data_IF_891423686297
#
_entry.id   IF_891423686297
#
_cell.length_a   1.000
_cell.length_b   1.000
_cell.length_c   1.000
_cell.angle_alpha   90.00
_cell.angle_beta   90.00
_cell.angle_gamma   90.00
#
_symmetry.space_group_name_H-M   'P 1'
#
loop_
_entity.id
_entity.type
_entity.pdbx_description
1 polymer ?
#
# COMPACT_ATOMS: atom_id res chain seq x y z
N UNK A 1 -14.32 -41.26 -42.04
CA UNK A 1 -14.96 -39.82 -41.27
C UNK A 1 -13.78 -39.32 -40.30
N UNK A 2 -13.20 -38.23 -40.50
CA UNK A 2 -11.65 -38.14 -40.06
C UNK A 2 -12.17 -37.05 -39.15
N UNK A 3 -11.27 -36.74 -38.29
CA UNK A 3 -11.78 -35.50 -36.95
C UNK A 3 -10.74 -34.35 -37.73
N UNK A 4 -11.20 -33.46 -37.74
CA UNK A 4 -10.65 -31.91 -37.47
C UNK A 4 -10.55 -31.25 -36.09
N UNK A 5 -9.21 -31.55 -35.56
CA UNK A 5 -9.38 -30.52 -34.05
C UNK A 5 -8.48 -29.58 -35.09
N UNK A 6 -9.50 -28.41 -34.38
CA UNK A 6 -8.65 -27.39 -34.67
C UNK A 6 -7.58 -26.79 -32.93
N UNK A 7 -6.45 -27.06 -33.11
CA UNK A 7 -5.68 -26.97 -32.21
C UNK A 7 -4.67 -25.14 -32.80
N UNK A 8 -5.03 -24.32 -31.93
CA UNK A 8 -4.87 -23.32 -32.11
C UNK A 8 -3.57 -23.08 -31.53
N UNK A 9 -2.52 -23.32 -31.67
CA UNK A 9 -1.51 -22.97 -30.69
C UNK A 9 -0.33 -21.77 -30.91
N UNK A 10 -1.17 -20.72 -30.13
CA UNK A 10 -0.65 -19.73 -30.69
C UNK A 10 1.13 -19.89 -29.48
N UNK A 11 1.90 -19.36 -30.06
CA UNK A 11 3.45 -20.01 -29.06
C UNK A 11 3.96 -18.35 -29.19
N UNK A 12 3.20 -17.16 -28.13
CA UNK A 12 4.03 -16.41 -28.26
C UNK A 12 5.13 -16.60 -26.95
N UNK A 13 6.55 -16.17 -27.33
CA UNK A 13 7.23 -15.94 -26.50
C UNK A 13 7.69 -14.37 -25.69
N UNK A 14 7.13 -14.03 -24.95
CA UNK A 14 7.47 -13.10 -24.11
C UNK A 14 8.88 -13.01 -23.38
N UNK A 15 10.08 -12.08 -23.33
CA UNK A 15 10.73 -12.48 -22.95
C UNK A 15 10.30 -11.75 -21.45
N UNK A 16 10.72 -12.24 -20.48
CA UNK A 16 10.43 -11.73 -18.54
C UNK A 16 11.34 -10.74 -18.42
N UNK A 17 11.11 -9.47 -18.33
CA UNK A 17 11.47 -8.55 -17.79
C UNK A 17 10.00 -8.09 -17.14
N UNK A 18 9.51 -8.77 -16.06
CA UNK A 18 9.09 -7.97 -14.87
C UNK A 18 10.08 -7.76 -14.11
N UNK A 19 10.00 -5.92 -14.56
CA UNK A 19 10.83 -5.47 -13.33
C UNK A 19 10.32 -5.32 -11.60
N UNK A 20 10.57 -6.56 -10.84
CA UNK A 20 10.10 -5.94 -9.26
C UNK A 20 9.96 -4.14 -8.84
N UNK A 21 9.38 -4.09 -9.07
CA UNK A 21 8.53 -2.44 -8.45
C UNK A 21 9.36 -2.28 -7.24
N UNK A 22 10.18 -2.07 -7.59
CA UNK A 22 11.13 -1.04 -6.32
C UNK A 22 10.45 -0.75 -5.21
N UNK A 23 10.80 -1.21 -4.09
CA UNK A 23 9.97 -0.71 -2.84
C UNK A 23 10.39 1.06 -2.96
N UNK A 24 9.25 2.02 -2.85
CA UNK A 24 9.97 3.13 -2.26
C UNK A 24 9.83 3.90 -1.20
N UNK A 25 10.32 4.38 -0.61
CA UNK A 25 9.89 5.01 0.65
C UNK A 25 9.85 6.30 0.58
N UNK A 26 8.80 6.92 1.52
CA UNK A 26 8.31 8.20 0.74
C UNK A 26 9.84 9.48 1.43
N UNK A 27 9.95 8.74 2.31
CA UNK A 27 10.86 10.04 3.17
C UNK A 27 12.44 9.45 3.37
N UNK A 28 12.79 8.32 2.46
CA UNK A 28 13.78 7.89 2.03
C UNK A 28 15.08 7.71 2.58
N UNK A 29 14.87 8.05 3.73
CA UNK A 29 16.03 8.66 5.05
C UNK A 29 16.95 7.69 5.19
N UNK A 30 18.65 8.17 5.20
CA UNK A 30 19.42 7.31 6.11
C UNK A 30 19.20 7.64 7.51
N UNK A 31 19.37 6.66 7.90
CA UNK A 31 18.96 6.01 9.56
C UNK A 31 20.27 7.24 10.13
N UNK A 32 19.52 8.16 10.38
CA UNK A 32 20.40 9.55 11.41
C UNK A 32 21.75 9.31 10.66
N UNK A 33 21.91 10.23 9.75
CA UNK A 33 22.81 11.29 9.42
C UNK A 33 22.58 12.28 10.31
N UNK A 34 24.38 12.73 10.92
CA UNK A 34 24.31 14.27 11.33
C UNK A 34 24.43 15.06 10.33
N UNK A 35 23.68 16.24 10.50
CA UNK A 35 23.39 17.15 9.61
C UNK A 35 22.54 17.91 8.97
N UNK A 36 21.20 17.27 9.28
CA UNK A 36 19.75 17.16 8.54
C UNK A 36 18.99 17.92 9.68
N UNK A 37 19.53 18.86 10.51
CA UNK A 37 18.20 19.53 11.39
C UNK A 37 17.26 18.92 12.67
N UNK A 38 17.74 17.31 12.35
CA UNK A 38 17.49 16.62 13.76
C UNK A 38 17.72 17.22 14.82
N UNK A 39 16.44 17.39 15.88
CA UNK A 39 16.80 17.78 17.21
C UNK A 39 16.43 16.27 18.02
N UNK A 40 16.98 15.77 18.51
CA UNK A 40 16.89 14.63 19.63
C UNK A 40 16.18 15.51 20.77
N UNK A 41 15.32 14.57 20.83
CA UNK A 41 14.43 15.25 22.52
C UNK A 41 14.46 13.65 23.24
N UNK A 42 14.18 14.09 24.21
CA UNK A 42 15.01 12.73 25.13
C UNK A 42 14.02 12.44 25.94
N UNK A 43 13.81 11.61 26.66
CA UNK A 43 12.85 10.31 27.16
C UNK A 43 11.81 11.75 28.14
N UNK A 44 10.66 10.94 27.32
CA UNK A 44 9.20 11.52 28.19
C UNK A 44 8.70 10.77 29.08
N UNK A 45 7.98 11.16 29.77
CA UNK A 45 6.80 10.07 30.58
C UNK A 45 5.71 9.54 29.77
N UNK A 46 5.52 9.94 28.49
CA UNK A 46 4.34 9.78 27.99
C UNK A 46 4.31 8.75 26.86
N UNK A 47 3.48 8.03 26.19
CA UNK A 47 3.33 6.96 25.44
C UNK A 47 2.79 7.86 24.01
N UNK A 48 3.87 8.06 22.94
CA UNK A 48 2.92 9.09 21.81
C UNK A 48 2.79 8.18 20.78
N UNK A 49 1.98 8.64 19.73
CA UNK A 49 1.88 8.11 18.73
C UNK A 49 2.28 9.61 17.70
N UNK A 50 2.98 9.07 16.80
CA UNK A 50 3.49 10.49 16.00
C UNK A 50 3.75 9.62 14.37
N UNK A 51 3.45 10.90 13.67
CA UNK A 51 4.09 10.84 11.81
C UNK A 51 3.37 11.62 11.53
N UNK A 52 3.20 11.75 10.21
CA UNK A 52 2.78 12.69 9.23
C UNK A 52 1.07 12.62 8.68
N UNK A 53 0.83 13.95 7.75
CA UNK A 53 -0.36 13.26 6.80
C UNK A 53 0.50 13.92 5.68
N UNK A 54 -0.78 12.66 4.95
CA UNK A 54 -0.39 12.92 3.44
C UNK A 54 -1.43 12.89 2.34
N UNK A 55 -1.13 13.65 0.93
CA UNK A 55 -1.81 13.14 0.16
C UNK A 55 -1.41 12.22 -1.16
N UNK A 56 -2.46 11.27 -1.32
CA UNK A 56 -2.09 10.41 -2.70
C UNK A 56 -2.47 11.26 -3.84
N UNK A 57 -1.02 11.82 -4.48
CA UNK A 57 -1.77 12.41 -5.72
C UNK A 57 -1.99 11.97 -6.99
N UNK A 58 -1.59 10.49 -7.27
CA UNK A 58 -1.89 9.88 -8.30
C UNK A 58 -2.49 8.23 -8.01
N UNK A 59 -3.24 7.28 -9.00
CA UNK A 59 -3.69 6.60 -8.67
C UNK A 59 -2.79 4.96 -8.72
N UNK A 60 -3.25 4.15 -8.44
CA UNK A 60 -2.26 2.57 -7.95
C UNK A 60 -1.09 2.57 -6.66
N UNK A 61 -1.07 3.43 -5.64
CA UNK A 61 -0.40 3.52 -5.06
C UNK A 61 -0.87 2.46 -4.03
N UNK A 62 0.14 1.37 -4.09
CA UNK A 62 0.00 0.70 -3.20
C UNK A 62 0.77 0.58 -1.88
N UNK A 63 0.30 0.45 -0.48
CA UNK A 63 1.39 0.83 0.64
C UNK A 63 1.53 -1.23 1.08
N UNK A 64 3.06 -1.35 0.85
CA UNK A 64 3.03 -2.60 1.19
C UNK A 64 3.66 -3.35 2.85
N UNK A 65 4.72 -1.77 3.12
CA UNK A 65 5.23 -1.83 4.27
C UNK A 65 4.96 -0.57 5.14
N UNK A 66 5.14 -0.45 6.39
CA UNK A 66 5.30 0.43 7.15
C UNK A 66 6.20 -0.13 8.02
N UNK A 67 6.59 1.34 8.65
CA UNK A 67 7.93 1.19 9.64
C UNK A 67 8.48 2.68 10.45
N UNK A 68 9.18 2.99 10.78
CA UNK A 68 9.89 3.57 11.67
C UNK A 68 11.70 3.46 11.69
N UNK A 69 12.14 4.90 11.95
CA UNK A 69 13.32 4.95 12.74
C UNK A 69 14.03 5.39 14.05
N UNK A 70 13.59 4.84 15.03
CA UNK A 70 13.34 5.86 16.37
C UNK A 70 14.71 5.31 16.77
N UNK A 71 15.42 6.35 17.83
CA UNK A 71 16.52 6.39 18.70
C UNK A 71 16.91 4.74 19.46
N UNK A 72 16.66 4.03 19.03
CA UNK A 72 16.66 2.49 19.55
C UNK A 72 17.00 1.55 18.87
N UNK A 73 16.71 0.14 19.16
CA UNK A 73 16.77 -0.97 18.62
C UNK A 73 15.46 -1.92 18.56
N UNK A 74 14.77 -1.50 19.55
CA UNK A 74 12.99 -2.03 19.70
C UNK A 74 12.16 -2.14 18.48
N UNK A 75 11.13 -3.41 18.62
CA UNK A 75 9.84 -3.30 17.44
C UNK A 75 9.27 -2.31 18.34
N UNK A 76 8.60 -1.47 17.10
CA UNK A 76 7.85 -0.70 16.92
C UNK A 76 6.51 -1.13 16.33
N UNK A 77 5.30 -0.43 16.71
CA UNK A 77 3.88 -0.82 15.88
C UNK A 77 3.51 0.57 15.43
N UNK A 78 3.13 0.36 14.12
CA UNK A 78 3.07 1.13 13.06
C UNK A 78 1.68 1.35 12.27
N UNK A 79 0.99 2.61 12.39
CA UNK A 79 -0.49 2.21 11.70
C UNK A 79 -0.40 3.46 10.59
N UNK A 80 -1.15 3.04 9.62
CA UNK A 80 -1.91 4.08 8.71
C UNK A 80 -3.46 3.82 8.61
N UNK A 81 -3.68 5.63 8.86
CA UNK A 81 -5.14 5.67 9.25
C UNK A 81 -5.59 6.96 7.29
N UNK A 82 -7.26 6.39 7.09
CA UNK A 82 -7.93 7.39 6.56
C UNK A 82 -7.66 8.90 7.45
N UNK A 83 -7.10 9.63 7.20
CA UNK A 83 -7.09 11.18 7.95
C UNK A 83 -8.55 11.48 7.69
N UNK A 84 -9.45 11.59 7.20
CA UNK A 84 -11.41 12.11 6.94
C UNK A 84 -11.92 11.45 8.16
N UNK A 85 -12.11 9.94 7.94
CA UNK A 85 -13.00 9.41 8.83
C UNK A 85 -12.10 8.90 9.97
N UNK A 86 -11.02 9.48 10.08
CA UNK A 86 -9.72 8.91 11.65
C UNK A 86 -9.69 7.20 11.61
N UNK A 87 -10.08 6.71 10.72
CA UNK A 87 -9.95 5.13 10.69
C UNK A 87 -8.65 4.26 10.74
N UNK A 88 -8.61 3.35 11.36
CA UNK A 88 -7.37 2.86 10.91
C UNK A 88 -7.75 1.96 10.04
N UNK A 89 -6.67 1.90 9.14
CA UNK A 89 -6.91 0.77 7.54
C UNK A 89 -5.81 0.01 7.98
N UNK A 90 -5.00 0.20 8.65
CA UNK A 90 -3.65 -0.75 8.52
C UNK A 90 -2.56 -0.65 9.72
N UNK A 91 -2.12 -1.64 10.50
CA UNK A 91 -1.14 -1.63 11.45
C UNK A 91 -0.13 -2.91 11.44
N UNK A 92 1.52 -2.76 11.50
CA UNK A 92 2.13 -3.38 11.79
C UNK A 92 2.87 -3.48 12.96
N UNK A 93 3.47 -4.50 13.59
CA UNK A 93 4.74 -4.71 14.49
C UNK A 93 6.17 -4.49 13.64
N UNK A 94 7.01 -3.52 13.49
CA UNK A 94 8.31 -3.44 12.78
C UNK A 94 9.24 -5.27 13.00
N UNK A 95 10.28 -5.66 12.27
CA UNK A 95 11.14 -6.12 13.22
C UNK A 95 11.91 -5.30 14.02
N UNK A 96 12.87 -5.55 14.66
CA UNK A 96 14.10 -4.85 15.63
C UNK A 96 14.97 -3.94 14.53
N UNK A 97 15.73 -3.26 14.63
CA UNK A 97 16.64 -2.62 14.04
C UNK A 97 17.81 -2.92 14.87
N UNK A 98 19.42 -2.74 13.20
CA UNK A 98 20.40 -3.46 13.74
C UNK A 98 20.93 -2.34 14.65
N UNK A 99 20.69 -1.01 14.91
CA UNK A 99 21.56 0.02 15.32
C UNK A 99 20.71 1.07 15.89
N UNK A 100 20.67 1.48 16.83
CA UNK A 100 19.46 2.77 17.10
C UNK A 100 19.80 3.98 16.21
N UNK A 101 18.51 3.88 15.94
CA UNK A 101 18.31 4.86 14.78
C UNK A 101 18.21 4.60 13.36
N UNK A 102 18.20 3.40 13.11
CA UNK A 102 18.36 2.08 11.99
C UNK A 102 16.62 1.86 11.73
N UNK A 103 16.88 2.35 10.26
CA UNK A 103 15.18 2.03 9.76
C UNK A 103 15.10 0.50 10.29
N UNK A 104 13.52 0.27 10.51
CA UNK A 104 12.96 -0.89 10.33
C UNK A 104 11.45 -0.85 10.05
N UNK A 105 11.12 -1.98 9.40
CA UNK A 105 10.05 -1.92 8.93
C UNK A 105 9.07 -3.02 8.90
N UNK A 106 7.81 -3.89 9.01
CA UNK A 106 6.59 -4.76 8.94
C UNK A 106 6.09 -4.75 7.45
N UNK A 107 6.05 -5.88 7.13
CA UNK A 107 5.81 -6.11 5.78
C UNK A 107 4.00 -6.08 5.92
N UNK A 108 3.14 -5.38 5.66
CA UNK A 108 1.47 -5.56 5.46
C UNK A 108 1.02 -7.20 4.87
N UNK A 109 0.59 -7.77 5.83
CA UNK A 109 0.03 -9.32 5.21
C UNK A 109 -1.01 -8.82 3.60
N UNK A 110 -1.56 -7.84 4.08
CA UNK A 110 -2.69 -6.93 3.27
C UNK A 110 -2.25 -6.09 2.26
N UNK A 111 -1.96 -5.64 1.28
CA UNK A 111 -0.77 -4.45 1.27
C UNK A 111 -2.71 -3.41 0.73
N UNK A 112 -2.18 -2.08 0.72
CA UNK A 112 -3.26 -1.54 1.07
C UNK A 112 -3.34 -0.51 -0.63
N UNK A 113 -4.28 -0.11 -1.19
CA UNK A 113 -4.35 0.56 -2.16
C UNK A 113 -4.74 1.87 -1.75
N UNK A 114 -4.55 2.93 -1.94
CA UNK A 114 -4.36 4.51 -1.55
C UNK A 114 -5.50 4.82 -2.65
N UNK A 115 -6.55 5.84 -2.44
CA UNK A 115 -7.23 6.37 -3.39
C UNK A 115 -6.54 7.96 -3.91
N UNK A 116 -6.63 8.04 -5.17
CA UNK A 116 -5.90 9.09 -5.40
C UNK A 116 -7.36 10.31 -4.86
N UNK A 117 -6.36 11.25 -4.37
CA UNK A 117 -6.64 12.42 -4.01
C UNK A 117 -7.12 12.50 -2.54
N UNK A 118 -6.61 11.35 -2.08
CA UNK A 118 -7.82 11.09 -0.44
C UNK A 118 -6.14 11.40 0.86
N UNK A 119 -6.64 11.80 2.00
CA UNK A 119 -5.50 12.35 2.57
C UNK A 119 -5.27 11.37 3.39
N UNK A 120 -3.89 10.54 3.91
CA UNK A 120 -4.10 9.48 4.83
C UNK A 120 -2.85 9.77 6.41
N UNK A 121 -2.77 8.93 7.27
CA UNK A 121 -1.47 9.32 8.54
C UNK A 121 -0.96 8.30 8.36
N UNK A 122 0.45 7.97 8.41
CA UNK A 122 1.24 7.52 8.73
C UNK A 122 1.65 7.57 10.02
N UNK A 123 1.59 6.45 11.12
CA UNK A 123 2.36 7.29 12.53
C UNK A 123 2.90 5.72 13.10
N UNK A 124 3.53 6.19 14.00
CA UNK A 124 4.61 4.75 14.95
C UNK A 124 4.29 5.38 16.08
N UNK A 125 4.18 4.34 17.03
CA UNK A 125 3.94 4.08 18.34
C UNK A 125 5.37 3.90 19.15
N UNK A 126 5.99 5.49 19.78
CA UNK A 126 7.14 5.25 20.86
C UNK A 126 6.51 4.77 22.23
N UNK A 127 7.36 4.00 22.64
CA UNK A 127 7.09 4.33 24.33
C UNK A 127 7.35 5.11 25.29
N UNK A 128 7.11 5.31 26.52
CA UNK A 128 6.87 6.18 27.59
C UNK A 128 7.99 6.75 27.74
N UNK A 129 9.36 5.80 28.00
CA UNK A 129 10.86 5.83 28.24
C UNK A 129 11.26 6.41 27.26
N UNK A 130 11.01 6.27 25.76
CA UNK A 130 12.13 5.97 24.59
C UNK A 130 12.51 8.07 24.44
N UNK A 131 13.36 8.09 23.70
CA UNK A 131 13.23 9.39 23.38
C UNK A 131 12.61 9.60 21.71
N UNK A 132 12.39 10.62 21.12
CA UNK A 132 12.06 11.11 19.63
C UNK A 132 12.96 11.57 18.97
N UNK A 133 12.62 11.63 17.87
CA UNK A 133 13.25 12.89 16.89
C UNK A 133 12.22 13.58 16.46
N UNK A 134 12.30 15.15 16.41
CA UNK A 134 11.61 16.35 16.17
C UNK A 134 12.64 17.05 14.88
N UNK A 135 12.00 17.02 13.33
CA UNK A 135 13.03 17.88 12.77
C UNK A 135 11.95 19.23 12.42
N UNK A 136 12.78 20.55 12.34
CA UNK A 136 12.13 21.84 11.81
C UNK A 136 11.50 21.62 10.54
N UNK A 137 10.57 22.44 10.41
CA UNK A 137 10.55 22.85 8.92
C UNK A 137 11.28 23.46 7.90
N UNK A 138 12.44 23.66 8.49
CA UNK A 138 13.70 24.00 7.79
C UNK A 138 14.28 22.62 6.74
N UNK A 139 14.12 21.80 7.45
CA UNK A 139 14.61 20.74 6.54
C UNK A 139 14.94 20.36 5.63
N UNK A 140 15.51 19.19 4.64
CA UNK A 140 15.65 18.98 3.71
C UNK A 140 14.13 18.56 2.94
N UNK A 141 14.06 18.78 1.88
CA UNK A 141 12.66 18.32 1.10
C UNK A 141 12.32 16.74 1.51
N UNK A 142 13.38 16.00 1.23
CA UNK A 142 13.18 14.12 1.99
C UNK A 142 12.39 14.34 2.86
N UNK A 143 12.29 14.91 4.01
CA UNK A 143 11.35 14.76 5.16
C UNK A 143 10.14 15.45 4.91
N UNK A 144 9.77 15.97 3.56
CA UNK A 144 8.21 17.08 3.58
C UNK A 144 8.44 16.53 2.26
N UNK A 145 7.75 15.46 1.17
CA UNK A 145 7.62 15.79 -0.06
C UNK A 145 6.56 16.67 -0.46
N UNK A 146 7.22 16.92 -1.00
CA UNK A 146 6.12 18.52 -1.73
C UNK A 146 5.75 18.26 -3.24
N UNK A 147 5.88 16.71 -4.10
CA UNK A 147 5.86 16.64 -4.79
C UNK A 147 5.88 14.96 -5.07
N UNK A 148 4.77 14.10 -6.48
CA UNK A 148 4.82 12.81 -6.36
C UNK A 148 3.90 12.55 -6.20
N UNK A 149 3.80 10.84 -6.16
CA UNK A 149 2.90 9.78 -6.17
C UNK A 149 2.13 10.59 -4.71
N UNK A 150 2.99 10.77 -3.32
CA UNK A 150 2.80 11.38 -2.13
C UNK A 150 3.21 12.67 -1.83
N UNK A 151 2.18 13.38 -1.24
CA UNK A 151 3.10 14.83 -0.72
C UNK A 151 2.65 14.98 0.68
N UNK A 152 3.69 15.36 1.30
CA UNK A 152 3.89 15.77 2.76
C UNK A 152 2.72 16.94 3.60
N UNK A 153 1.65 16.86 4.18
CA UNK A 153 1.13 18.02 4.84
C UNK A 153 1.29 18.85 5.97
N UNK A 154 1.22 17.88 6.97
CA UNK A 154 1.16 18.91 8.14
C UNK A 154 1.77 17.52 9.06
N UNK A 155 2.52 17.63 10.29
CA UNK A 155 2.70 16.33 11.45
C UNK A 155 1.20 16.18 12.00
N UNK A 156 1.09 15.35 12.52
CA UNK A 156 0.47 14.39 13.29
C UNK A 156 0.74 13.98 14.72
N UNK A 157 0.10 14.47 15.91
CA UNK A 157 0.88 12.91 16.77
C UNK A 157 -0.65 13.14 18.09
N UNK A 158 -0.33 11.87 18.58
CA UNK A 158 -1.18 11.77 20.58
C UNK A 158 -0.29 11.80 21.06
N UNK A 159 -0.40 11.80 22.45
CA UNK A 159 -0.11 11.41 23.86
C UNK A 159 -0.90 10.99 24.47
N UNK A 160 0.07 9.84 25.22
CA UNK A 160 -1.21 8.64 26.41
C UNK A 160 -2.09 7.78 25.65
N UNK A 161 -1.48 7.60 24.31
CA UNK A 161 -2.42 6.57 23.25
C UNK A 161 -1.86 5.79 23.12
N UNK A 162 -2.44 4.57 22.45
CA UNK A 162 -2.33 3.62 21.63
C UNK A 162 -1.79 3.44 20.01
N UNK A 163 -1.45 2.62 19.54
CA UNK A 163 -1.06 2.47 18.06
C UNK A 163 -2.41 2.40 17.70
N UNK A 164 -3.66 2.33 17.90
CA UNK A 164 -4.72 2.83 16.95
C UNK A 164 -5.53 3.60 17.49
N UNK A 165 -4.76 4.66 17.96
CA UNK A 165 -5.52 5.95 18.53
C UNK A 165 -5.23 7.04 17.12
N UNK A 166 -5.98 7.52 16.41
CA UNK A 166 -6.15 8.76 15.90
C UNK A 166 -4.85 9.56 15.98
N UNK A 167 -3.83 10.00 15.61
CA UNK A 167 -2.75 11.49 16.22
C UNK A 167 -3.46 12.83 15.44
N UNK A 168 -4.69 13.19 16.63
CA UNK A 168 -5.62 14.41 16.26
C UNK A 168 -4.79 15.71 15.94
N UNK A 169 -3.72 15.36 17.03
CA UNK A 169 -2.97 17.03 16.95
C UNK A 169 -1.84 17.40 15.57
N UNK A 170 -1.84 18.72 15.02
CA UNK A 170 -1.30 19.29 14.05
C UNK A 170 0.02 19.73 15.03
N UNK A 171 1.26 19.54 13.75
CA UNK A 171 1.96 20.85 13.69
C UNK A 171 2.48 21.07 12.53
N UNK A 172 2.94 21.98 12.04
CA UNK A 172 3.22 22.63 10.68
C UNK A 172 4.87 23.36 10.48
N UNK A 173 5.36 23.34 12.18
CA UNK A 173 6.66 23.82 12.24
C UNK A 173 7.82 22.65 12.45
N UNK A 174 7.04 21.34 12.62
CA UNK A 174 8.19 20.54 13.61
C UNK A 174 7.74 18.78 12.86
N UNK A 175 8.52 18.30 11.90
CA UNK A 175 8.31 16.76 12.13
C UNK A 175 8.58 16.22 12.69
N UNK A 176 7.71 14.93 13.51
CA UNK A 176 7.37 14.44 14.75
C UNK A 176 7.36 13.08 14.38
N UNK A 177 8.18 12.07 14.60
CA UNK A 177 8.45 10.60 14.48
C UNK A 177 9.14 10.46 13.43
N UNK A 178 9.69 8.85 13.59
CA UNK A 178 10.42 8.68 12.12
C UNK A 178 9.63 7.64 11.20
N UNK A 179 8.38 8.00 11.32
CA UNK A 179 7.02 6.77 11.19
C UNK A 179 7.41 7.17 9.45
N UNK A 180 7.07 6.12 8.42
CA UNK A 180 7.52 6.18 6.90
C UNK A 180 6.83 4.67 6.09
N UNK A 181 6.13 4.97 5.54
CA UNK A 181 5.79 3.50 4.94
C UNK A 181 6.41 3.59 3.30
N UNK A 182 6.01 2.17 2.59
CA UNK A 182 6.83 1.72 1.85
C UNK A 182 5.83 1.31 0.49
N UNK A 183 5.82 2.04 -0.59
CA UNK A 183 4.88 1.59 -1.39
C UNK A 183 5.53 1.40 -3.08
N UNK A 184 4.63 0.62 -4.21
CA UNK A 184 4.64 0.79 -5.59
C UNK A 184 4.03 1.77 -6.18
N UNK A 185 4.27 1.74 -7.38
CA UNK A 185 3.48 2.79 -8.47
C UNK A 185 3.67 1.80 -9.35
N UNK A 186 2.68 1.26 -10.23
CA UNK A 186 2.61 0.43 -11.25
C UNK A 186 1.14 0.49 -12.23
N UNK A 187 0.97 -0.04 -13.21
CA UNK A 187 -0.05 0.35 -13.64
C UNK A 187 -1.51 -0.54 -13.05
N UNK A 188 -2.50 -0.26 -12.34
CA UNK A 188 -3.15 -1.22 -11.77
C UNK A 188 -4.25 -2.02 -13.48
N UNK A 189 -4.55 -3.10 -13.18
CA UNK A 189 -5.55 -4.02 -14.13
C UNK A 189 -6.66 -3.80 -13.19
N UNK A 190 -7.77 -3.05 -13.21
CA UNK A 190 -9.31 -3.47 -12.47
C UNK A 190 -10.08 -4.29 -14.02
N UNK A 191 -10.36 -5.25 -13.44
CA UNK A 191 -11.36 -5.92 -13.88
C UNK A 191 -12.78 -6.21 -12.97
N UNK A 192 -13.89 -5.33 -14.02
CA UNK A 192 -14.77 -5.23 -13.67
C UNK A 192 -15.85 -6.25 -14.33
N UNK A 193 -16.90 -6.73 -14.03
CA UNK A 193 -18.31 -7.11 -13.83
C UNK A 193 -19.04 -5.28 -14.44
N UNK A 194 -19.86 -6.19 -15.77
CA UNK A 194 -20.28 -4.75 -16.34
C UNK A 194 -21.74 -5.19 -15.52
N UNK A 195 -22.62 -4.34 -14.42
CA UNK A 195 -23.52 -4.41 -13.82
C UNK A 195 -24.84 -4.65 -14.62
N UNK A 196 -25.36 -5.48 -14.11
CA UNK A 196 -26.88 -6.10 -14.67
C UNK A 196 -26.24 -7.53 -15.48
N UNK A 197 -25.07 -7.71 -15.80
CA UNK A 197 -24.43 -8.97 -16.49
C UNK A 197 -24.70 -10.25 -15.77
N UNK A 198 -25.03 -11.57 -16.48
CA UNK A 198 -25.21 -12.51 -15.74
C UNK A 198 -23.63 -13.43 -15.38
N UNK A 199 -22.86 -13.36 -14.30
CA UNK A 199 -21.36 -13.53 -13.92
C UNK A 199 -21.49 -14.75 -14.20
N UNK A 200 -22.25 -16.18 -13.81
CA UNK A 200 -22.32 -17.15 -13.82
C UNK A 200 -22.26 -18.11 -14.96
N UNK A 201 -21.26 -19.16 -14.90
CA UNK A 201 -21.14 -19.95 -15.78
C UNK A 201 -22.04 -21.04 -15.42
N UNK A 202 -22.83 -21.77 -16.18
CA UNK A 202 -23.80 -22.51 -15.72
C UNK A 202 -23.21 -23.93 -16.41
N UNK A 203 -24.21 -25.25 -16.39
CA UNK A 203 -23.63 -26.61 -16.97
C UNK A 203 -25.06 -25.97 -18.27
N UNK A 204 -24.89 -26.38 -19.27
CA UNK A 204 -25.61 -26.47 -20.57
C UNK A 204 -27.08 -27.03 -20.29
N UNK A 205 -26.74 -27.80 -19.24
CA UNK A 205 -28.50 -27.96 -18.63
C UNK A 205 -28.91 -27.38 -17.56
N UNK A 206 -28.29 -26.15 -16.76
CA UNK A 206 -29.23 -25.02 -16.39
C UNK A 206 -29.27 -24.11 -16.23
N UNK A 207 -28.40 -23.18 -17.50
CA UNK A 207 -28.22 -22.13 -18.38
C UNK A 207 -29.46 -22.15 -19.10
N UNK A 208 -29.60 -20.55 -19.18
CA UNK A 208 -30.75 -19.71 -19.71
C UNK A 208 -31.37 -20.17 -21.44
N UNK A 209 -31.83 -21.07 -21.96
CA UNK A 209 -31.79 -21.40 -23.14
C UNK A 209 -31.12 -22.66 -23.91
N UNK A 210 -30.27 -23.60 -22.56
CA UNK A 210 -29.86 -24.44 -22.91
C UNK A 210 -28.24 -24.39 -23.42
N UNK A 211 -27.92 -23.64 -23.05
CA UNK A 211 -26.04 -23.15 -22.80
C UNK A 211 -25.55 -22.73 -21.68
N UNK A 212 -24.56 -23.56 -21.42
CA UNK A 212 -23.46 -22.92 -20.29
C UNK A 212 -22.84 -22.08 -20.09
N UNK A 213 -22.27 -21.29 -21.34
CA UNK A 213 -21.54 -20.33 -21.22
C UNK A 213 -22.35 -18.50 -21.16
N UNK A 214 -23.05 -18.09 -20.48
CA UNK A 214 -23.26 -17.19 -20.05
C UNK A 214 -21.78 -15.94 -20.85
N UNK A 215 -22.21 -15.70 -21.94
CA UNK A 215 -21.40 -14.37 -22.22
C UNK A 215 -21.01 -13.30 -21.01
N UNK A 216 -20.40 -13.22 -20.69
CA UNK A 216 -19.90 -11.89 -19.90
C UNK A 216 -19.32 -11.06 -20.64
N UNK A 217 -19.29 -9.57 -20.53
CA UNK A 217 -18.25 -8.53 -20.97
C UNK A 217 -17.52 -8.12 -20.12
N UNK A 218 -16.32 -8.33 -19.71
CA UNK A 218 -15.31 -7.60 -18.80
C UNK A 218 -14.57 -6.36 -19.58
N UNK A 219 -14.54 -4.98 -18.91
CA UNK A 219 -13.94 -4.17 -19.42
C UNK A 219 -12.45 -4.57 -18.80
N UNK A 220 -11.61 -4.24 -19.49
CA UNK A 220 -10.27 -3.92 -18.99
C UNK A 220 -9.60 -2.13 -19.34
N UNK A 221 -9.22 -1.86 -17.90
CA UNK A 221 -8.97 -0.81 -18.20
C UNK A 221 -7.40 -0.53 -17.66
N UNK A 222 -6.60 -0.07 -18.19
CA UNK A 222 -5.22 0.49 -17.46
C UNK A 222 -5.32 2.20 -17.09
N UNK A 223 -4.73 2.13 -16.32
CA UNK A 223 -5.58 3.44 -15.11
C UNK A 223 -4.26 4.25 -15.17
N UNK A 224 -2.83 3.97 -16.23
CA UNK A 224 -2.17 5.09 -16.03
C UNK A 224 -1.06 4.51 -17.30
N UNK A 225 -0.47 5.76 -18.02
CA UNK A 225 0.89 5.26 -18.84
C UNK A 225 1.55 4.58 -18.56
N UNK A 226 1.33 3.02 -18.50
CA UNK A 226 3.14 1.81 -18.79
C UNK A 226 2.16 0.60 -19.15
N UNK A 227 3.51 -0.40 -19.67
CA UNK A 227 2.46 -1.41 -19.84
C UNK A 227 2.13 -2.25 -18.88
N UNK A 228 0.92 -2.85 -18.52
CA UNK A 228 0.21 -3.56 -17.86
C UNK A 228 -0.03 -4.77 -18.53
N UNK A 229 0.78 -5.98 -17.90
CA UNK A 229 0.14 -7.16 -18.52
C UNK A 229 -0.60 -8.00 -17.68
N UNK A 230 -1.86 -8.63 -18.68
CA UNK A 230 -2.51 -9.26 -17.98
C UNK A 230 -2.07 -11.12 -18.44
N UNK A 231 -1.62 -11.65 -17.69
CA UNK A 231 -1.11 -12.72 -17.76
C UNK A 231 -2.26 -13.89 -18.23
N UNK A 232 -3.17 -13.93 -17.48
CA UNK A 232 -4.39 -14.67 -17.35
C UNK A 232 -5.43 -14.69 -16.51
N UNK A 233 -6.44 -14.45 -17.42
CA UNK A 233 -8.16 -14.56 -16.60
C UNK A 233 -8.70 -15.85 -16.58
N UNK A 234 -8.44 -16.60 -15.33
CA UNK A 234 -8.92 -18.34 -15.17
C UNK A 234 -10.39 -17.90 -14.75
N UNK A 235 -10.97 -18.17 -15.82
CA UNK A 235 -12.61 -18.73 -15.07
C UNK A 235 -12.54 -20.27 -14.82
N UNK A 236 -13.50 -20.58 -13.82
CA UNK A 236 -13.54 -22.32 -13.24
C UNK A 236 -15.08 -21.90 -13.27
N UNK A 237 -15.87 -22.99 -14.48
CA UNK A 237 -16.91 -22.95 -14.23
C UNK A 237 -17.61 -24.38 -12.69
N UNK A 238 -18.24 -23.72 -12.03
CA UNK A 238 -18.79 -24.55 -11.13
C UNK A 238 -19.67 -24.91 -11.61
N UNK A 239 -19.42 -26.61 -12.13
CA UNK A 239 -20.97 -27.13 -12.49
C UNK A 239 -20.77 -29.17 -12.10
N UNK A 240 -21.09 -29.44 -12.14
CA UNK A 240 -21.30 -31.02 -12.33
C UNK A 240 -21.70 -31.80 -13.71
N UNK A 241 -21.38 -30.89 -14.63
CA UNK A 241 -21.90 -31.36 -15.78
C UNK A 241 -20.53 -31.98 -16.90
N UNK A 242 -21.04 -32.32 -18.03
CA UNK A 242 -20.10 -33.00 -18.99
C UNK A 242 -19.22 -31.91 -19.82
N UNK A 243 -17.95 -31.91 -19.01
CA UNK A 243 -17.39 -30.59 -19.05
C UNK A 243 -15.93 -30.85 -19.70
N UNK A 244 -15.77 -31.80 -20.68
CA UNK A 244 -14.75 -32.46 -21.18
C UNK A 244 -14.63 -31.66 -22.68
N UNK A 245 -14.71 -30.31 -22.70
CA UNK A 245 -15.10 -29.96 -24.12
C UNK A 245 -14.64 -28.71 -23.88
N UNK A 246 -14.75 -28.06 -22.36
CA UNK A 246 -14.32 -26.57 -22.27
C UNK A 246 -12.99 -26.11 -21.98
#
# INVERSE_FOLDING_TARGET
MWRDRFIALVLVVFGFAGAAQAQTWVLGQPSTAAGTGITWYGATTSQWNMGYEFTCNVSNVTVTHLGCAWPDTEAHACALFNATTQALIAQVTTSTAATAGAWRSGALTTPVVLTQGQNYVVASLKSATQGYIGVNSSAPAAWHPTAGAITHIRDRWASTTTVTTFPSSTSSQWHWGPADFAYTTGPGITVAATAGTSQNVYANSTGTGGNGISAGTFTLSANSSGAATLNSINITAQGTGNDSNA
#
